data_IF_605647210285
#
_entry.id   IF_605647210285
#
_cell.length_a   1.000
_cell.length_b   1.000
_cell.length_c   1.000
_cell.angle_alpha   90.00
_cell.angle_beta   90.00
_cell.angle_gamma   90.00
#
_symmetry.space_group_name_H-M   'P 1'
#
loop_
_entity.id
_entity.type
_entity.pdbx_description
1 polymer ?
#
# COMPACT_ATOMS: atom_id res chain seq x y z
N UNK A 1 14.69 16.56 1.14
CA UNK A 1 15.84 15.53 0.49
C UNK A 1 15.03 15.50 -1.07
N UNK A 2 15.77 15.35 -2.57
CA UNK A 2 15.39 15.37 -4.08
C UNK A 2 15.30 13.84 -4.35
N UNK A 3 13.91 13.77 -4.75
CA UNK A 3 13.85 12.32 -5.76
C UNK A 3 14.33 12.21 -6.88
N UNK A 4 15.26 10.89 -6.88
CA UNK A 4 15.75 10.25 -8.34
C UNK A 4 15.05 10.61 -9.04
N UNK A 5 14.24 11.11 -10.45
CA UNK A 5 13.29 11.46 -11.16
C UNK A 5 13.63 10.57 -12.43
N UNK A 6 14.69 9.32 -12.41
CA UNK A 6 14.99 8.96 -13.63
C UNK A 6 13.59 8.14 -13.91
N UNK A 7 12.83 7.30 -12.80
CA UNK A 7 11.78 6.37 -13.09
C UNK A 7 10.52 6.80 -14.33
N UNK A 8 10.32 5.83 -15.23
CA UNK A 8 9.19 5.99 -15.74
C UNK A 8 7.97 5.71 -15.34
N UNK A 9 6.94 6.26 -15.54
CA UNK A 9 5.59 6.21 -15.40
C UNK A 9 5.21 4.48 -15.89
N UNK A 10 4.56 3.61 -15.56
CA UNK A 10 3.89 2.55 -16.04
C UNK A 10 2.14 2.62 -15.75
N UNK A 11 2.27 2.81 -17.53
CA UNK A 11 0.31 2.89 -18.25
C UNK A 11 0.13 1.45 -17.63
N UNK A 12 -1.17 1.04 -17.79
CA UNK A 12 -2.16 0.55 -18.24
C UNK A 12 -1.65 -1.37 -17.19
N UNK A 13 -0.78 -0.93 -15.60
CA UNK A 13 -0.74 -2.50 -15.14
C UNK A 13 -1.72 -3.40 -14.99
N UNK A 14 -1.58 -4.43 -15.19
CA UNK A 14 -2.76 -5.48 -15.46
C UNK A 14 -1.84 -6.26 -14.32
N UNK A 15 -2.70 -6.88 -12.66
CA UNK A 15 -1.99 -7.59 -12.30
C UNK A 15 -1.81 -9.39 -12.96
N UNK A 16 -2.70 -9.34 -13.65
CA UNK A 16 -2.31 -10.62 -14.85
C UNK A 16 -1.23 -10.83 -15.66
N UNK A 17 -0.33 -9.58 -15.93
CA UNK A 17 0.93 -9.89 -17.24
C UNK A 17 1.73 -10.23 -15.74
N UNK A 18 2.28 -9.78 -14.35
CA UNK A 18 3.21 -10.26 -13.59
C UNK A 18 2.78 -11.49 -12.28
N UNK A 19 1.25 -11.76 -12.61
CA UNK A 19 1.00 -12.68 -11.31
C UNK A 19 1.94 -14.85 -11.60
N UNK A 20 2.05 -15.15 -10.47
CA UNK A 20 2.90 -16.33 -10.61
C UNK A 20 1.91 -17.23 -11.28
N UNK A 21 2.07 -18.19 -11.99
CA UNK A 21 1.30 -19.32 -12.73
C UNK A 21 -0.05 -20.16 -11.62
N UNK A 22 0.88 -20.18 -10.44
CA UNK A 22 0.26 -20.86 -9.35
C UNK A 22 -0.98 -19.85 -8.14
N UNK A 23 -0.61 -18.74 -8.52
CA UNK A 23 -1.58 -17.72 -7.95
C UNK A 23 -2.51 -17.67 -8.83
N UNK A 24 -2.63 -17.74 -9.77
CA UNK A 24 -3.56 -17.11 -11.37
C UNK A 24 -4.62 -18.69 -11.07
N UNK A 25 -4.08 -19.72 -10.98
CA UNK A 25 -4.53 -21.06 -10.90
C UNK A 25 -5.80 -21.00 -9.80
N UNK A 26 -4.90 -20.24 -8.43
CA UNK A 26 -5.58 -20.53 -6.75
C UNK A 26 -6.77 -19.23 -7.25
N UNK A 27 -6.17 -17.95 -7.54
CA UNK A 27 -7.30 -17.27 -7.62
C UNK A 27 -8.52 -17.67 -8.50
N UNK A 28 -8.17 -18.58 -10.05
CA UNK A 28 -9.47 -18.72 -10.50
C UNK A 28 -10.07 -19.70 -10.20
N UNK A 29 -9.75 -20.56 -9.62
CA UNK A 29 -10.28 -21.77 -8.40
C UNK A 29 -11.16 -20.88 -7.33
N UNK A 30 -10.49 -19.81 -6.96
CA UNK A 30 -11.62 -19.15 -5.64
C UNK A 30 -12.35 -18.33 -6.05
N UNK A 31 -12.71 -17.84 -7.62
CA UNK A 31 -13.61 -17.18 -8.45
C UNK A 31 -14.62 -17.82 -8.66
N UNK A 32 -14.22 -19.37 -9.13
CA UNK A 32 -15.23 -20.12 -9.55
C UNK A 32 -16.09 -21.06 -8.74
N UNK A 33 -15.42 -20.57 -7.18
CA UNK A 33 -16.41 -20.94 -6.23
C UNK A 33 -17.52 -19.84 -5.51
N UNK A 34 -19.28 -20.80 -6.22
CA UNK A 34 -19.87 -19.61 -6.32
C UNK A 34 -20.37 -18.95 -4.62
N UNK A 35 -20.44 -17.76 -4.30
CA UNK A 35 -20.78 -16.75 -3.14
C UNK A 35 -19.64 -16.82 -2.35
N UNK A 36 -18.09 -17.38 -2.42
CA UNK A 36 -17.34 -17.34 -2.19
C UNK A 36 -16.38 -16.04 -1.87
N UNK A 37 -16.53 -14.79 -3.23
CA UNK A 37 -15.79 -14.07 -3.95
C UNK A 37 -16.50 -13.19 -3.20
N UNK A 38 -17.78 -13.42 -2.91
CA UNK A 38 -18.82 -12.36 -1.96
C UNK A 38 -18.25 -12.03 -0.98
N UNK A 39 -18.27 -13.25 -0.40
CA UNK A 39 -18.21 -13.47 1.48
C UNK A 39 -16.53 -12.92 1.56
N UNK A 40 -15.84 -12.91 0.52
CA UNK A 40 -14.32 -12.26 0.91
C UNK A 40 -14.45 -11.10 1.15
N UNK A 41 -15.10 -10.68 0.12
CA UNK A 41 -15.23 -9.25 -0.50
C UNK A 41 -16.00 -8.70 0.93
N UNK A 42 -16.63 -8.78 1.05
CA UNK A 42 -17.53 -8.58 2.50
C UNK A 42 -16.42 -8.40 3.87
N UNK A 43 -16.03 -9.64 4.27
CA UNK A 43 -15.11 -10.04 5.07
C UNK A 43 -13.77 -8.63 5.78
N UNK A 44 -13.68 -8.77 4.61
CA UNK A 44 -12.52 -7.72 3.75
C UNK A 44 -12.51 -6.20 4.13
N UNK A 45 -13.83 -5.73 3.40
CA UNK A 45 -14.05 -4.55 3.27
C UNK A 45 -14.53 -4.14 4.51
N UNK A 46 -15.60 -5.02 5.26
CA UNK A 46 -16.48 -4.63 6.53
C UNK A 46 -15.39 -4.70 8.16
N UNK A 47 -14.97 -5.82 7.76
CA UNK A 47 -14.61 -5.73 9.22
C UNK A 47 -12.95 -5.52 9.13
N UNK A 48 -12.13 -6.07 7.71
CA UNK A 48 -10.57 -6.32 8.54
C UNK A 48 -9.90 -4.48 7.98
N UNK A 49 -10.28 -3.55 6.70
CA UNK A 49 -10.43 -2.53 6.52
C UNK A 49 -10.59 -1.88 7.53
N UNK A 50 -11.88 -1.39 7.67
CA UNK A 50 -12.32 -0.53 8.76
C UNK A 50 -11.33 -0.72 10.01
N UNK A 51 -11.72 -1.77 10.65
CA UNK A 51 -10.88 -2.10 12.04
C UNK A 51 -9.46 -1.87 11.62
N UNK A 52 -8.47 -1.94 10.79
CA UNK A 52 -7.78 -1.79 10.80
C UNK A 52 -7.15 0.07 10.41
N UNK A 53 -7.77 0.93 9.73
CA UNK A 53 -8.20 2.09 9.41
C UNK A 53 -8.31 2.90 10.93
N UNK A 54 -9.33 2.48 11.88
CA UNK A 54 -9.83 2.78 12.81
C UNK A 54 -8.10 2.45 14.04
N UNK A 55 -7.89 1.54 14.44
CA UNK A 55 -6.39 0.68 15.06
C UNK A 55 -5.51 1.91 14.76
N UNK A 56 -5.05 1.97 13.09
CA UNK A 56 -3.99 3.10 12.97
C UNK A 56 -3.85 4.55 13.07
N UNK A 57 -5.36 4.94 12.50
CA UNK A 57 -5.88 6.07 12.28
C UNK A 57 -5.76 6.99 14.40
N UNK A 58 -6.28 5.77 14.99
CA UNK A 58 -6.27 6.13 16.64
C UNK A 58 -4.59 5.85 17.13
N UNK A 59 -3.74 5.58 16.50
CA UNK A 59 -2.28 4.98 17.30
C UNK A 59 -1.38 4.80 16.78
N UNK A 60 -1.39 5.36 15.52
CA UNK A 60 -0.15 5.99 14.43
C UNK A 60 -0.16 7.50 13.78
N UNK A 61 0.76 8.40 13.56
CA UNK A 61 0.66 9.64 12.74
C UNK A 61 0.27 9.33 11.13
N UNK A 62 -0.56 9.75 10.83
CA UNK A 62 -1.51 10.11 9.67
C UNK A 62 -0.41 10.96 8.76
N UNK A 63 -0.11 10.63 7.94
CA UNK A 63 0.96 10.85 6.90
C UNK A 63 0.07 12.41 6.08
N UNK A 64 0.71 13.69 5.90
CA UNK A 64 0.22 14.32 5.03
C UNK A 64 1.32 15.76 4.80
N UNK A 65 1.09 16.58 3.66
CA UNK A 65 2.27 17.34 2.94
C UNK A 65 2.17 18.37 4.39
N UNK A 66 1.66 18.67 5.69
CA UNK A 66 2.21 19.81 6.76
C UNK A 66 3.17 18.64 7.32
N UNK A 67 2.99 17.48 7.83
CA UNK A 67 3.43 17.06 9.09
C UNK A 67 4.73 15.93 8.46
N UNK A 68 4.91 15.50 7.22
CA UNK A 68 5.76 14.60 6.94
C UNK A 68 5.66 15.04 5.34
N UNK A 69 6.27 16.27 5.02
CA UNK A 69 6.00 16.71 3.18
C UNK A 69 7.29 15.69 2.53
N UNK A 70 8.47 15.24 2.88
CA UNK A 70 9.27 14.40 2.14
C UNK A 70 8.02 13.12 1.77
N UNK A 71 8.24 12.56 2.68
CA UNK A 71 7.58 10.94 2.97
C UNK A 71 6.22 11.46 1.90
N UNK A 72 5.16 12.52 2.03
CA UNK A 72 3.98 12.73 1.13
C UNK A 72 3.91 12.66 -0.20
N UNK A 73 5.15 13.29 -0.70
CA UNK A 73 5.57 13.51 -1.94
C UNK A 73 6.05 12.14 -2.51
N UNK A 74 7.26 10.95 -1.59
CA UNK A 74 7.37 9.81 -2.11
C UNK A 74 6.22 9.36 -2.36
N UNK A 75 4.71 8.94 -1.71
CA UNK A 75 3.84 8.74 -1.91
C UNK A 75 3.39 8.77 -2.85
N UNK A 76 3.49 10.24 -3.38
CA UNK A 76 2.62 10.76 -4.16
C UNK A 76 3.30 10.30 -5.99
N UNK A 77 4.69 10.52 -5.84
CA UNK A 77 5.57 10.39 -6.63
C UNK A 77 5.57 8.59 -7.26
N UNK A 78 5.52 7.70 -5.96
CA UNK A 78 5.32 6.35 -6.24
C UNK A 78 3.66 5.87 -6.87
N UNK A 79 2.87 6.64 -6.51
CA UNK A 79 1.32 6.52 -7.04
C UNK A 79 1.36 6.49 -7.92
N UNK A 80 1.93 8.43 -8.61
CA UNK A 80 2.44 8.48 -10.31
C UNK A 80 2.97 7.55 -11.31
N UNK A 81 4.20 7.00 -10.65
CA UNK A 81 5.32 5.61 -11.81
C UNK A 81 4.15 4.76 -11.47
N UNK A 82 3.22 4.14 -10.72
CA UNK A 82 2.30 3.11 -11.15
C UNK A 82 1.10 3.26 -11.69
N UNK A 83 1.08 4.81 -11.86
CA UNK A 83 -0.47 4.99 -12.68
C UNK A 83 -1.72 4.73 -11.50
N UNK A 84 -1.59 4.85 -10.23
CA UNK A 84 -2.77 4.59 -9.45
C UNK A 84 -3.52 5.75 -9.49
N UNK A 85 -4.61 5.55 -9.76
CA UNK A 85 -5.95 6.55 -9.99
C UNK A 85 -6.39 7.37 -8.61
N UNK A 86 -6.10 6.76 -7.44
CA UNK A 86 -6.28 6.82 -5.79
C UNK A 86 -5.07 7.08 -5.11
N UNK A 87 -4.67 8.16 -4.48
CA UNK A 87 -3.74 7.82 -3.51
C UNK A 87 -4.25 7.82 -2.23
N UNK A 88 -3.19 6.51 -1.84
CA UNK A 88 -3.83 5.80 -0.35
C UNK A 88 -3.31 6.55 0.51
N UNK A 89 -4.05 5.97 2.29
CA UNK A 89 -3.99 6.87 3.45
C UNK A 89 -2.48 5.77 3.85
N UNK A 90 -1.78 6.77 4.33
CA UNK A 90 -0.60 6.27 4.85
C UNK A 90 -0.22 6.84 6.32
N UNK A 91 0.46 5.99 7.33
CA UNK A 91 0.48 6.15 8.59
C UNK A 91 2.03 5.79 9.38
N UNK A 92 2.39 6.34 10.00
CA UNK A 92 3.70 5.94 10.06
C UNK A 92 3.48 5.48 12.01
N UNK A 93 3.82 4.36 12.60
CA UNK A 93 3.56 3.68 13.52
C UNK A 93 5.70 3.43 14.09
N UNK A 94 5.25 3.82 15.24
CA UNK A 94 6.60 3.09 16.12
C UNK A 94 6.84 1.72 15.94
N UNK A 95 8.49 1.34 15.25
CA UNK A 95 8.73 0.25 15.23
C UNK A 95 10.41 0.08 14.93
N UNK A 96 11.24 -0.45 15.40
CA UNK A 96 12.51 -0.69 15.46
C UNK A 96 12.88 -0.84 13.93
N UNK A 97 12.25 -2.01 13.67
CA UNK A 97 12.49 -3.04 12.54
C UNK A 97 12.13 -2.14 10.87
N UNK A 98 13.17 -2.25 10.15
CA UNK A 98 12.89 -1.95 8.48
C UNK A 98 11.52 -3.14 7.79
N UNK A 99 10.57 -1.96 8.00
CA UNK A 99 9.28 -3.08 7.61
C UNK A 99 8.09 -1.99 7.39
N UNK A 100 7.21 -2.49 5.84
CA UNK A 100 6.12 -1.83 5.57
C UNK A 100 4.97 -2.58 5.70
N UNK A 101 3.63 -2.19 5.68
CA UNK A 101 2.35 -2.86 5.20
C UNK A 101 1.32 -2.44 4.49
N UNK A 102 0.42 -2.89 3.45
CA UNK A 102 -0.36 -2.60 3.14
C UNK A 102 -1.99 -3.57 3.65
N UNK A 103 -3.01 -2.58 4.08
CA UNK A 103 -3.83 -3.05 4.45
C UNK A 103 -5.33 -2.99 3.44
N UNK A 104 -5.85 -3.64 2.92
CA UNK A 104 -7.59 -3.66 2.00
C UNK A 104 -7.02 -3.65 0.73
N UNK A 105 -8.07 -3.85 0.07
CA UNK A 105 -8.11 -4.28 -1.27
C UNK A 105 -9.53 -2.73 -2.04
N UNK A 106 -10.27 -2.40 -1.28
CA UNK A 106 -11.30 -1.25 -1.92
C UNK A 106 -10.58 0.07 -1.04
N UNK A 107 -10.28 0.83 0.20
CA UNK A 107 -9.60 1.51 0.52
C UNK A 107 -8.49 1.15 1.36
N UNK A 108 -7.08 1.07 0.37
CA UNK A 108 -5.75 0.59 0.85
C UNK A 108 -5.33 1.51 2.01
N UNK A 109 -4.72 1.12 3.02
CA UNK A 109 -3.98 1.94 3.71
C UNK A 109 -2.44 1.36 4.04
N UNK A 110 -1.67 1.86 3.76
CA UNK A 110 0.20 1.94 3.79
C UNK A 110 0.38 2.08 5.12
N UNK A 111 1.31 1.45 5.90
CA UNK A 111 2.10 1.60 7.19
C UNK A 111 3.10 1.25 7.21
N UNK A 112 4.06 2.48 7.58
CA UNK A 112 5.42 2.25 7.47
C UNK A 112 5.84 2.56 8.94
N UNK A 113 7.05 1.49 9.05
CA UNK A 113 7.56 1.48 10.63
C UNK A 113 8.28 2.94 10.92
N UNK A 114 8.56 4.10 11.67
CA UNK A 114 10.09 4.73 11.80
C UNK A 114 10.80 3.72 11.79
N UNK A 115 11.60 3.10 11.91
CA UNK A 115 12.88 2.50 11.93
C UNK A 115 13.14 2.23 10.49
N UNK A 116 11.91 2.17 10.02
CA UNK A 116 12.20 1.77 8.09
C UNK A 116 12.87 3.65 7.85
N UNK A 117 11.90 4.35 8.43
CA UNK A 117 12.81 5.70 7.87
C UNK A 117 13.85 6.52 8.57
N UNK A 118 13.92 5.96 9.98
CA UNK A 118 15.38 6.26 10.10
C UNK A 118 16.75 5.23 9.47
N UNK A 119 16.52 4.35 9.01
CA UNK A 119 17.45 3.26 8.14
C UNK A 119 17.60 3.63 7.02
N UNK A 120 16.51 3.80 6.27
CA UNK A 120 16.62 3.40 4.71
C UNK A 120 16.71 5.13 4.16
N UNK A 121 17.51 4.88 2.97
CA UNK A 121 17.33 5.96 2.04
C UNK A 121 16.15 6.55 1.24
N UNK A 122 16.36 7.77 0.66
CA UNK A 122 15.02 7.94 -0.30
C UNK A 122 14.57 7.01 -1.14
N UNK A 123 15.85 6.42 -1.57
CA UNK A 123 15.81 6.06 -2.95
C UNK A 123 14.94 4.38 -2.26
N UNK A 124 15.79 3.88 -1.02
CA UNK A 124 15.24 2.62 -0.53
C UNK A 124 13.36 2.56 0.05
N UNK A 125 13.45 4.37 0.49
CA UNK A 125 11.90 4.13 0.82
C UNK A 125 10.38 3.88 -0.05
N UNK A 126 11.58 4.46 -1.19
CA UNK A 126 10.13 4.78 -2.47
C UNK A 126 10.29 3.41 -3.12
N UNK A 127 11.37 2.05 -3.10
CA UNK A 127 11.33 1.32 -3.29
C UNK A 127 10.82 -0.09 -2.56
N UNK A 128 10.42 0.58 -1.23
CA UNK A 128 9.55 -0.62 -0.06
C UNK A 128 7.64 0.17 -0.29
#
# INVERSE_FOLDING_TARGET
>A
MIINRKRKPLYGLNHSEYEHPFDKQALNTLEATPGLSAIGKLITKYAIEKLYTIQFTGSSIKVNSQNYPDIFEYLQYACHILDLVKLPELYIQWGYNINACTIGSEHPIIILNSGLLDLCDEDEILFI
#
